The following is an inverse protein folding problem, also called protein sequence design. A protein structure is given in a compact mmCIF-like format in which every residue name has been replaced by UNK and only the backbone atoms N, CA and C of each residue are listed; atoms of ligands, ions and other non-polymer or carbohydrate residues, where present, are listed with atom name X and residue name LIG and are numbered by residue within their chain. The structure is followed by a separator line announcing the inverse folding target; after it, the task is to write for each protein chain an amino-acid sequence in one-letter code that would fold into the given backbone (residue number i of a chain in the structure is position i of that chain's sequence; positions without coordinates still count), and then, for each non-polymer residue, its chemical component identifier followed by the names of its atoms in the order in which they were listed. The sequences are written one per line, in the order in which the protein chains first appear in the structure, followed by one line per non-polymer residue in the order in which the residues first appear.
data_IF_933737741575
#
_entry.id   IF_933737741575
#
_cell.length_a   1.000
_cell.length_b   1.000
_cell.length_c   1.000
_cell.angle_alpha   90.00
_cell.angle_beta   90.00
_cell.angle_gamma   90.00
#
_symmetry.space_group_name_H-M   'P 1'
#
loop_
_entity.id
_entity.type
_entity.pdbx_description
1 polymer ?
#
# COMPACT_ATOMS: atom_id res chain seq x y z
N UNK A 1 -8.88 -37.07 8.85
CA UNK A 1 -7.85 -36.63 8.20
C UNK A 1 -7.95 -35.24 8.53
N UNK A 2 -7.45 -33.76 9.12
CA UNK A 2 -7.94 -32.85 8.46
C UNK A 2 -7.43 -31.70 7.18
N UNK A 3 -8.35 -31.50 6.54
CA UNK A 3 -8.13 -30.75 4.72
C UNK A 3 -7.90 -29.63 4.97
N UNK A 4 -6.80 -29.25 5.58
CA UNK A 4 -5.94 -28.25 5.49
C UNK A 4 -6.42 -27.69 3.63
N UNK A 5 -7.01 -27.02 2.76
CA UNK A 5 -6.61 -26.56 1.60
C UNK A 5 -5.33 -25.36 1.49
N UNK A 6 -4.40 -25.55 0.92
CA UNK A 6 -3.68 -24.79 1.05
C UNK A 6 -3.67 -23.35 0.11
N UNK A 7 -4.15 -22.57 0.88
CA UNK A 7 -4.31 -20.95 0.15
C UNK A 7 -3.68 -20.75 -1.10
N UNK A 8 -4.60 -20.63 -2.09
CA UNK A 8 -3.66 -20.44 -3.40
C UNK A 8 -2.82 -19.22 -3.17
N UNK A 9 -1.54 -19.35 -3.80
CA UNK A 9 -0.92 -18.11 -3.86
C UNK A 9 -1.04 -17.69 -5.38
N UNK A 10 -0.87 -16.20 -5.08
CA UNK A 10 -1.00 -15.45 -6.85
C UNK A 10 0.55 -16.24 -7.38
N UNK A 11 -0.35 -16.14 -8.94
CA UNK A 11 0.41 -16.17 -9.89
C UNK A 11 1.66 -16.24 -10.28
N UNK A 12 2.14 -14.93 -9.84
CA UNK A 12 3.01 -13.77 -9.97
C UNK A 12 3.72 -13.64 -8.70
N UNK A 13 5.05 -13.76 -8.47
CA UNK A 13 6.16 -12.92 -7.44
C UNK A 13 5.94 -11.66 -7.51
N UNK A 14 5.38 -10.61 -7.13
CA UNK A 14 5.28 -9.06 -6.76
C UNK A 14 6.69 -8.57 -6.64
N UNK A 15 7.15 -7.12 -6.89
CA UNK A 15 9.17 -6.80 -6.89
C UNK A 15 8.67 -6.44 -5.57
N UNK A 16 9.83 -6.98 -4.41
CA UNK A 16 10.39 -7.21 -3.41
C UNK A 16 10.47 -5.28 -2.65
N UNK A 17 9.34 -4.72 -2.11
CA UNK A 17 10.00 -3.81 -1.55
C UNK A 17 10.07 -3.39 -0.27
N UNK A 18 11.24 -3.51 0.70
CA UNK A 18 11.86 -3.50 1.66
C UNK A 18 11.82 -2.18 2.46
N UNK A 19 11.29 -1.80 3.42
CA UNK A 19 10.74 -0.65 4.07
C UNK A 19 10.99 -0.87 5.85
N UNK A 20 11.31 -0.37 6.40
CA UNK A 20 11.31 -0.01 7.81
C UNK A 20 10.76 1.06 8.56
N UNK A 21 9.54 0.26 9.47
CA UNK A 21 8.49 0.99 9.90
C UNK A 21 9.09 1.31 11.64
N UNK A 22 8.22 2.23 11.94
CA UNK A 22 8.25 2.26 13.44
C UNK A 22 7.66 1.65 13.94
N UNK A 23 7.91 1.42 15.26
CA UNK A 23 7.39 0.58 16.39
C UNK A 23 5.76 1.26 16.23
N UNK A 24 5.32 2.43 16.33
CA UNK A 24 3.72 2.84 16.74
C UNK A 24 3.15 2.23 15.24
N UNK A 25 3.54 2.35 14.08
CA UNK A 25 3.15 2.68 13.07
C UNK A 25 3.15 0.77 12.95
N UNK A 26 4.08 -0.26 13.23
CA UNK A 26 3.88 -1.57 13.19
C UNK A 26 2.72 -1.45 13.75
N UNK A 27 2.68 -1.17 15.41
CA UNK A 27 1.46 -1.66 16.21
C UNK A 27 -0.23 -1.38 15.51
N UNK A 28 -0.19 0.09 15.26
CA UNK A 28 -1.29 0.19 14.20
C UNK A 28 -1.67 -1.00 12.96
N UNK A 29 -0.59 -1.47 12.18
CA UNK A 29 -0.83 -2.02 11.43
C UNK A 29 -1.10 -3.68 11.82
N UNK A 30 -0.85 -4.10 12.88
CA UNK A 30 -0.89 -5.09 13.68
C UNK A 30 -2.39 -5.19 14.18
N UNK A 31 -2.56 -3.69 14.93
CA UNK A 31 -4.48 -3.82 15.07
C UNK A 31 -5.27 -4.19 14.25
N UNK A 32 -4.96 -3.63 12.79
CA UNK A 32 -5.86 -3.05 12.07
C UNK A 32 -6.07 -4.95 11.25
N UNK A 33 -4.70 -5.40 11.27
CA UNK A 33 -4.77 -7.20 11.08
C UNK A 33 -5.55 -7.81 12.06
N UNK A 34 -5.66 -7.52 13.19
CA UNK A 34 -6.43 -8.28 14.21
C UNK A 34 -7.71 -7.98 14.12
N UNK A 35 -8.44 -6.57 13.25
CA UNK A 35 -9.85 -6.93 13.17
C UNK A 35 -10.33 -7.47 11.47
N UNK A 36 -9.02 -8.39 11.08
CA UNK A 36 -9.82 -8.86 9.60
C UNK A 36 -10.06 -10.05 9.78
N UNK A 37 -11.54 -10.85 9.62
CA UNK A 37 -11.65 -12.32 9.49
C UNK A 37 -10.80 -13.29 9.03
N UNK A 38 -9.99 -12.98 8.20
CA UNK A 38 -8.87 -14.00 7.69
C UNK A 38 -7.42 -13.92 8.53
N UNK A 39 -7.16 -12.39 9.29
CA UNK A 39 -5.81 -12.95 10.01
C UNK A 39 -4.65 -12.60 9.37
N UNK A 40 -4.41 -11.98 7.95
CA UNK A 40 -3.69 -11.76 6.75
C UNK A 40 -2.63 -12.05 7.34
N UNK A 41 -1.12 -12.36 7.12
CA UNK A 41 0.00 -12.09 7.12
C UNK A 41 0.58 -10.47 7.66
N UNK A 42 1.48 -10.18 8.41
CA UNK A 42 1.80 -8.57 8.14
C UNK A 42 2.00 -7.56 6.83
N UNK A 43 2.77 -8.67 5.85
CA UNK A 43 3.36 -8.35 4.30
C UNK A 43 1.64 -8.18 3.97
N UNK A 44 1.10 -9.26 3.97
CA UNK A 44 -0.53 -8.74 3.32
C UNK A 44 -1.37 -8.06 3.81
N UNK A 45 -1.23 -7.61 5.17
CA UNK A 45 -2.08 -6.53 5.88
C UNK A 45 -1.15 -4.87 5.10
N UNK A 46 -0.31 -4.81 4.80
CA UNK A 46 0.36 -3.63 4.17
C UNK A 46 -0.12 -3.79 3.01
N UNK A 47 -0.11 -4.70 2.26
CA UNK A 47 -0.71 -4.86 0.63
C UNK A 47 -1.73 -4.40 0.80
N UNK A 48 -2.49 -4.66 1.24
CA UNK A 48 -4.52 -4.20 1.56
C UNK A 48 -4.46 -2.80 2.12
N UNK A 49 -3.89 -2.34 2.66
CA UNK A 49 -3.60 -1.19 3.87
C UNK A 49 -3.44 0.23 2.66
N UNK A 50 -2.29 -0.69 1.26
CA UNK A 50 -1.99 0.56 0.23
C UNK A 50 -2.81 0.48 -0.70
N UNK A 51 -3.73 -1.14 -0.97
CA UNK A 51 -4.37 -0.99 -1.82
C UNK A 51 -5.77 0.01 -1.61
N UNK A 52 -6.23 0.13 -0.48
CA UNK A 52 -7.42 0.73 0.20
C UNK A 52 -6.73 2.37 -0.24
N UNK A 53 -5.61 2.67 0.44
CA UNK A 53 -4.69 3.79 0.31
C UNK A 53 -4.82 4.08 -1.12
N UNK A 54 -4.61 3.56 -2.38
CA UNK A 54 -4.88 4.15 -3.72
C UNK A 54 -6.16 4.10 -4.37
N UNK A 55 -7.14 3.84 -3.45
CA UNK A 55 -8.67 3.02 -4.57
C UNK A 55 -9.13 4.56 -3.62
N UNK A 56 -8.83 5.24 -2.63
CA UNK A 56 -9.26 6.39 -2.07
C UNK A 56 -9.19 7.33 -2.89
N UNK A 57 -9.67 8.19 -3.07
CA UNK A 57 -9.87 9.18 -4.53
C UNK A 57 -8.69 10.18 -3.72
N UNK A 58 -7.20 10.60 -4.20
CA UNK A 58 -7.09 11.41 -3.47
C UNK A 58 -7.33 12.52 -4.51
N UNK A 59 -7.50 13.59 -3.58
CA UNK A 59 -8.03 15.06 -4.44
C UNK A 59 -6.12 14.82 -5.18
N UNK A 60 -6.38 14.61 -6.29
CA UNK A 60 -5.06 15.10 -7.44
C UNK A 60 -4.50 16.64 -6.54
N UNK A 61 -3.65 16.68 -5.95
CA UNK A 61 -2.84 17.84 -5.76
C UNK A 61 -2.59 18.03 -7.98
N UNK A 62 -2.48 18.32 -8.63
CA UNK A 62 -2.36 18.80 -9.74
C UNK A 62 -1.06 19.93 -9.41
N UNK A 63 0.02 19.12 -9.45
CA UNK A 63 1.45 20.54 -9.43
C UNK A 63 1.61 20.53 -10.65
N UNK A 64 0.68 22.04 -10.76
CA UNK A 64 1.36 22.93 -12.06
C UNK A 64 2.82 23.44 -11.55
N UNK A 65 3.78 22.61 -12.24
CA UNK A 65 5.12 23.41 -12.47
C UNK A 65 4.34 24.41 -13.54
N UNK A 66 5.01 25.71 -12.97
CA UNK A 66 4.42 27.06 -13.22
C UNK A 66 6.19 27.03 -14.33
N UNK A 67 6.10 26.49 -15.77
CA UNK A 67 6.57 26.93 -16.87
C UNK A 67 7.37 28.41 -17.09
N UNK A 68 7.98 28.69 -16.56
CA UNK A 68 8.82 30.34 -16.83
C UNK A 68 8.97 30.31 -18.22
N UNK A 69 7.68 30.65 -18.74
CA UNK A 69 7.73 31.18 -20.11
C UNK A 69 8.59 32.44 -20.49
N UNK A 70 10.00 32.35 -19.80
CA UNK A 70 10.56 33.88 -20.44
C UNK A 70 10.58 33.61 -21.78
N UNK A 71 9.60 34.16 -22.63
CA UNK A 71 10.12 34.89 -24.08
C UNK A 71 10.06 36.07 -24.12
N UNK A 72 11.49 36.18 -24.61
CA UNK A 72 11.53 37.36 -25.25
C UNK A 72 10.88 38.52 -25.48
N UNK A 73 10.98 40.44 -24.92
CA UNK A 73 10.48 40.99 -25.44
C UNK A 73 11.42 42.42 -24.79
N UNK A 74 12.56 42.55 -25.32
CA UNK A 74 12.89 43.45 -26.24
C UNK A 74 14.12 43.90 -26.95
#
# INVERSE_FOLDING_TARGET
MNDQQPKRRASTTGTLVGTRFQATLLDAIDLWRKAQNDLPTRPEAVRRLVELGMTSKHPTVHLQRHENQSDNKT
#
